data_IF_897372810042
#
_entry.id   IF_897372810042
#
_cell.length_a   1.000
_cell.length_b   1.000
_cell.length_c   1.000
_cell.angle_alpha   90.00
_cell.angle_beta   90.00
_cell.angle_gamma   90.00
#
_symmetry.space_group_name_H-M   'P 1'
#
loop_
_entity.id
_entity.type
_entity.pdbx_description
1 polymer ?
#
# COMPACT_ATOMS: atom_id res chain seq x y z
N UNK A 1 -17.96 -28.44 -21.56
CA UNK A 1 -17.53 -27.81 -19.88
C UNK A 1 -15.68 -28.30 -20.18
N UNK A 2 -15.13 -27.05 -20.46
CA UNK A 2 -13.13 -27.10 -20.73
C UNK A 2 -12.84 -27.13 -18.94
N UNK A 3 -12.45 -28.75 -18.97
CA UNK A 3 -12.11 -29.33 -17.71
C UNK A 3 -10.48 -30.49 -18.26
N UNK A 4 -9.33 -30.16 -17.15
CA UNK A 4 -8.56 -30.69 -17.72
C UNK A 4 -9.07 -32.43 -17.72
N UNK A 5 -8.61 -33.14 -18.42
CA UNK A 5 -9.11 -35.05 -18.69
C UNK A 5 -7.86 -35.76 -17.61
N UNK A 6 -6.53 -35.37 -18.33
CA UNK A 6 -5.30 -36.06 -17.23
C UNK A 6 -4.18 -34.75 -17.23
N UNK A 7 -3.27 -34.93 -16.67
CA UNK A 7 -1.61 -34.63 -16.44
C UNK A 7 -1.18 -35.49 -16.17
N UNK A 8 0.51 -35.42 -16.92
CA UNK A 8 1.37 -36.45 -16.86
C UNK A 8 2.55 -36.06 -17.55
N UNK A 9 3.75 -36.91 -17.58
CA UNK A 9 4.71 -36.39 -18.87
C UNK A 9 4.24 -36.79 -20.19
N UNK A 10 4.64 -35.79 -21.20
CA UNK A 10 5.15 -35.68 -22.33
C UNK A 10 4.69 -37.40 -22.73
N UNK A 11 4.96 -38.21 -22.63
CA UNK A 11 4.88 -39.51 -23.16
C UNK A 11 3.58 -39.68 -22.79
N UNK A 12 3.22 -40.05 -21.34
CA UNK A 12 2.29 -40.20 -21.04
C UNK A 12 0.85 -39.87 -21.32
N UNK A 13 0.73 -38.44 -21.21
CA UNK A 13 -0.13 -37.46 -22.30
C UNK A 13 0.05 -38.23 -24.07
N UNK A 14 0.88 -38.52 -24.40
CA UNK A 14 0.66 -38.75 -26.02
C UNK A 14 -0.21 -40.06 -26.46
N UNK A 15 0.04 -41.07 -24.88
CA UNK A 15 -0.69 -42.51 -25.56
C UNK A 15 -1.80 -42.37 -25.59
N UNK A 16 -2.66 -41.16 -24.13
CA UNK A 16 -4.10 -40.72 -24.49
C UNK A 16 -4.55 -40.06 -25.04
N UNK A 17 -3.55 -39.05 -26.17
CA UNK A 17 -4.14 -37.93 -26.85
C UNK A 17 -5.28 -38.38 -27.93
N UNK A 18 -4.44 -39.50 -28.56
CA UNK A 18 -5.37 -39.59 -29.65
C UNK A 18 -5.20 -38.74 -30.63
N UNK A 19 -5.87 -38.23 -31.51
CA UNK A 19 -5.66 -37.28 -32.38
C UNK A 19 -6.00 -35.70 -32.35
N UNK A 20 -6.33 -35.52 -30.87
CA UNK A 20 -5.89 -34.12 -30.23
C UNK A 20 -5.03 -33.24 -30.75
N UNK A 21 -5.15 -32.07 -30.98
CA UNK A 21 -3.91 -31.13 -31.32
C UNK A 21 -2.82 -31.07 -30.15
N UNK A 22 -2.11 -30.84 -30.54
CA UNK A 22 -0.84 -30.89 -29.65
C UNK A 22 -0.34 -29.27 -29.52
N UNK A 23 -0.05 -28.55 -28.70
CA UNK A 23 0.47 -27.26 -28.35
C UNK A 23 1.28 -27.75 -27.55
N UNK A 24 2.83 -27.75 -28.31
CA UNK A 24 4.53 -27.42 -27.88
C UNK A 24 4.43 -25.91 -27.21
N UNK A 25 4.91 -25.97 -26.02
CA UNK A 25 4.78 -24.90 -25.13
C UNK A 25 6.50 -24.38 -25.03
N UNK A 26 7.30 -25.13 -25.59
CA UNK A 26 8.55 -24.94 -25.97
C UNK A 26 9.60 -25.00 -24.27
N UNK A 27 9.05 -25.77 -23.41
CA UNK A 27 9.25 -25.88 -22.05
C UNK A 27 9.05 -24.51 -21.02
N UNK A 28 7.80 -23.97 -21.94
CA UNK A 28 7.69 -22.95 -20.69
C UNK A 28 6.00 -23.49 -19.99
N UNK A 29 6.02 -22.52 -18.97
CA UNK A 29 4.90 -23.00 -17.84
C UNK A 29 3.77 -22.50 -18.92
N UNK A 30 2.55 -23.55 -18.59
CA UNK A 30 1.03 -23.37 -18.72
C UNK A 30 0.35 -23.41 -17.84
N UNK A 31 -0.30 -22.41 -17.16
CA UNK A 31 -1.25 -22.57 -16.66
C UNK A 31 -2.66 -21.75 -16.76
N UNK A 32 -3.85 -22.71 -16.05
CA UNK A 32 -5.18 -21.67 -16.37
C UNK A 32 -4.56 -20.06 -16.03
N UNK A 33 -5.56 -19.29 -16.90
CA UNK A 33 -5.76 -18.12 -17.01
C UNK A 33 -6.14 -17.67 -15.83
N UNK A 34 -5.03 -16.40 -15.54
CA UNK A 34 -5.91 -15.90 -14.04
C UNK A 34 -7.48 -15.36 -13.89
N UNK A 35 -8.11 -15.15 -12.79
CA UNK A 35 -9.46 -14.91 -12.61
C UNK A 35 -9.07 -14.35 -11.31
N UNK A 36 -9.09 -13.05 -11.97
CA UNK A 36 -9.53 -11.95 -10.37
C UNK A 36 -10.63 -11.07 -10.42
N UNK A 37 -11.58 -11.23 -9.66
CA UNK A 37 -12.72 -10.35 -9.20
C UNK A 37 -12.87 -9.34 -8.78
N UNK A 38 -11.62 -9.07 -7.85
CA UNK A 38 -11.63 -7.98 -6.96
C UNK A 38 -10.15 -7.25 -7.05
N UNK A 39 -10.05 -6.33 -7.53
CA UNK A 39 -7.97 -6.06 -7.70
C UNK A 39 -8.34 -4.37 -7.40
N UNK A 40 -7.17 -3.45 -6.58
CA UNK A 40 -7.10 -2.37 -6.71
C UNK A 40 -6.03 -1.96 -7.34
N UNK A 41 -5.73 -2.00 -8.82
CA UNK A 41 -5.15 -2.05 -9.55
C UNK A 41 -4.33 -0.56 -9.88
N UNK A 42 -5.04 0.21 -9.62
CA UNK A 42 -4.92 1.80 -9.65
C UNK A 42 -3.87 2.29 -8.45
N UNK A 43 -4.46 1.75 -7.17
CA UNK A 43 -3.81 1.78 -5.78
C UNK A 43 -2.70 1.18 -5.32
N UNK A 44 -2.52 -0.22 -6.02
CA UNK A 44 -1.25 -0.84 -6.22
C UNK A 44 -0.02 0.01 -7.36
N UNK A 45 -0.50 0.91 -8.15
CA UNK A 45 0.27 1.53 -8.97
C UNK A 45 1.27 2.28 -8.07
N UNK A 46 0.29 3.36 -7.65
CA UNK A 46 0.18 4.71 -6.92
C UNK A 46 1.66 3.68 -5.81
N UNK A 47 1.12 2.80 -5.08
CA UNK A 47 2.21 2.07 -3.50
C UNK A 47 3.57 2.29 -4.71
N UNK A 48 3.96 1.93 -5.56
CA UNK A 48 5.17 1.26 -5.90
C UNK A 48 6.02 2.33 -6.10
N UNK A 49 5.70 4.22 -6.03
CA UNK A 49 6.42 5.26 -5.50
C UNK A 49 6.53 5.90 -4.34
N UNK A 50 5.91 4.95 -3.34
CA UNK A 50 5.59 5.00 -2.10
C UNK A 50 6.86 4.50 -1.25
N UNK A 51 7.21 4.81 0.02
CA UNK A 51 8.11 4.29 1.00
C UNK A 51 7.04 3.00 1.60
N UNK A 52 7.80 1.66 0.98
CA UNK A 52 6.58 0.19 1.46
C UNK A 52 7.61 0.09 2.79
N UNK A 53 7.19 0.37 3.83
CA UNK A 53 6.99 0.04 5.68
C UNK A 53 6.71 -1.87 5.82
N UNK A 54 6.94 -2.76 5.01
CA UNK A 54 6.32 -4.19 5.32
C UNK A 54 7.69 -4.32 6.42
N UNK A 55 7.20 -4.84 7.36
CA UNK A 55 8.11 -5.80 8.18
C UNK A 55 9.03 -4.25 8.92
N UNK A 56 8.82 -3.55 8.78
CA UNK A 56 9.82 -2.46 9.75
C UNK A 56 9.13 -2.67 10.90
N UNK A 57 10.00 -2.75 12.09
CA UNK A 57 9.54 -2.55 13.51
C UNK A 57 10.10 -1.66 14.01
N UNK A 58 9.69 -1.43 15.31
CA UNK A 58 10.02 -0.28 16.34
C UNK A 58 10.78 1.16 15.35
N UNK A 59 10.16 2.11 16.64
CA UNK A 59 10.97 4.18 15.91
C UNK A 59 12.09 4.32 15.03
N UNK A 60 13.35 3.34 15.49
CA UNK A 60 14.60 3.28 15.26
C UNK A 60 14.73 2.95 13.87
N UNK A 61 13.99 1.93 13.63
CA UNK A 61 13.92 1.18 12.24
C UNK A 61 12.92 2.12 11.40
N UNK A 62 12.16 2.52 11.52
CA UNK A 62 11.20 3.62 10.96
C UNK A 62 11.95 4.66 10.64
N UNK A 63 12.69 5.36 11.44
CA UNK A 63 14.04 6.50 11.08
C UNK A 63 14.40 6.01 10.24
N UNK A 64 15.04 4.73 10.29
CA UNK A 64 15.93 5.25 9.33
C UNK A 64 15.81 4.09 7.58
N UNK A 65 14.08 4.14 7.47
CA UNK A 65 13.28 3.75 6.35
C UNK A 65 13.72 5.22 5.80
N UNK A 66 12.53 5.86 6.43
CA UNK A 66 11.99 7.29 6.37
C UNK A 66 13.10 8.24 6.45
N UNK A 67 14.34 8.12 6.68
CA UNK A 67 15.32 9.38 6.26
C UNK A 67 15.73 9.48 4.64
N UNK A 68 16.18 8.91 4.48
CA UNK A 68 16.75 8.50 2.94
C UNK A 68 15.18 8.57 1.90
N UNK A 69 14.20 8.49 2.49
CA UNK A 69 13.43 8.66 1.45
C UNK A 69 12.95 10.16 1.45
N UNK A 70 12.92 10.56 2.65
CA UNK A 70 12.94 11.88 2.56
C UNK A 70 14.13 12.93 1.73
N UNK A 71 14.90 13.02 2.08
CA UNK A 71 16.29 13.25 1.47
C UNK A 71 16.10 13.23 -0.11
N UNK A 72 15.47 11.97 -0.83
CA UNK A 72 15.48 11.67 -1.87
C UNK A 72 13.89 12.42 -2.83
N UNK A 73 13.16 13.33 -1.65
CA UNK A 73 11.72 14.00 -1.93
C UNK A 73 11.97 14.90 -1.66
N UNK A 74 12.52 16.29 -1.85
CA UNK A 74 12.90 17.21 -0.82
C UNK A 74 11.15 18.27 -1.27
N UNK A 75 11.12 18.45 -2.22
CA UNK A 75 9.65 19.03 -2.75
C UNK A 75 8.23 18.48 -2.61
N UNK A 76 8.51 17.54 -2.15
CA UNK A 76 7.37 16.08 -1.73
C UNK A 76 6.49 17.46 -0.28
N UNK A 77 5.34 17.59 -0.72
CA UNK A 77 4.37 18.77 0.74
C UNK A 77 3.93 17.24 2.08
N UNK A 78 3.80 16.29 1.56
CA UNK A 78 3.76 15.05 2.37
C UNK A 78 4.22 13.89 1.60
N UNK A 79 5.10 13.62 2.91
CA UNK A 79 6.41 12.10 2.63
C UNK A 79 4.94 10.97 2.86
N UNK A 80 4.57 10.13 2.17
CA UNK A 80 3.63 8.97 2.34
C UNK A 80 4.34 7.89 1.91
N UNK A 81 4.34 6.67 3.28
CA UNK A 81 4.67 5.58 3.11
C UNK A 81 2.71 4.61 3.24
N UNK A 82 3.21 2.78 2.65
CA UNK A 82 2.43 2.19 2.54
C UNK A 82 2.57 1.02 3.47
N UNK A 83 2.03 -0.04 3.91
CA UNK A 83 2.48 -0.93 4.37
C UNK A 83 3.48 -0.72 6.26
N UNK A 84 2.41 0.15 6.75
CA UNK A 84 2.71 0.27 8.38
C UNK A 84 1.79 -0.72 9.13
N UNK A 85 2.81 -1.09 9.95
CA UNK A 85 2.14 -2.38 10.53
C UNK A 85 1.07 -1.41 12.14
N UNK A 86 0.00 -2.19 12.37
CA UNK A 86 -0.41 -1.39 13.58
C UNK A 86 0.10 -1.76 14.76
N UNK A 87 1.02 -3.00 14.89
CA UNK A 87 2.23 -3.49 16.18
C UNK A 87 3.81 -2.49 15.59
N UNK A 88 3.74 -1.78 14.92
CA UNK A 88 5.22 -0.93 14.71
C UNK A 88 6.01 -0.90 16.03
N UNK A 89 5.19 -0.46 17.17
CA UNK A 89 5.48 -0.05 18.43
C UNK A 89 5.79 -0.80 19.43
N UNK A 90 5.18 -2.39 19.12
CA UNK A 90 4.64 -3.72 19.82
C UNK A 90 3.30 -3.57 19.87
N UNK A 91 2.49 -4.60 20.41
CA UNK A 91 1.37 -5.50 20.99
C UNK A 91 0.67 -4.35 22.04
N UNK A 92 1.10 -3.98 22.70
CA UNK A 92 0.43 -3.18 23.96
C UNK A 92 -0.52 -1.68 23.39
N UNK A 93 -0.11 -1.29 22.05
CA UNK A 93 -0.16 -0.11 21.72
C UNK A 93 -0.26 -0.01 19.94
N UNK A 94 -0.70 0.46 19.75
CA UNK A 94 -1.24 1.38 17.89
C UNK A 94 -0.14 2.44 18.03
N UNK A 95 0.38 2.73 16.88
CA UNK A 95 1.88 4.47 16.64
C UNK A 95 0.65 5.54 16.87
N UNK A 96 1.62 6.49 17.57
CA UNK A 96 0.94 7.37 17.53
C UNK A 96 1.60 8.91 16.76
N UNK A 97 1.22 9.66 16.55
CA UNK A 97 1.74 10.98 16.22
C UNK A 97 3.24 11.11 16.32
N UNK A 98 3.13 11.00 18.22
CA UNK A 98 4.41 11.32 18.50
C UNK A 98 5.77 10.19 18.39
N UNK A 99 5.46 8.51 17.73
CA UNK A 99 6.31 7.83 17.12
C UNK A 99 6.55 8.22 15.87
N UNK A 100 5.69 8.88 15.14
CA UNK A 100 6.13 9.26 13.73
C UNK A 100 6.61 10.46 13.40
N UNK A 101 6.94 11.48 14.82
CA UNK A 101 7.42 12.33 15.03
C UNK A 101 9.04 12.50 15.26
N UNK A 102 9.16 11.47 16.17
CA UNK A 102 10.05 11.11 16.34
C UNK A 102 10.51 10.52 15.00
N UNK A 103 10.67 9.73 14.04
CA UNK A 103 10.71 9.63 12.74
C UNK A 103 11.03 10.57 11.60
N UNK A 104 9.62 11.16 11.82
CA UNK A 104 10.08 13.03 10.69
C UNK A 104 9.79 13.94 10.97
N UNK A 105 10.64 14.48 12.34
CA UNK A 105 10.06 15.97 13.07
C UNK A 105 10.01 16.70 11.82
N UNK A 106 10.42 16.96 10.59
CA UNK A 106 10.83 17.87 10.37
C UNK A 106 9.50 18.25 9.39
N UNK A 107 9.14 17.56 8.68
CA UNK A 107 8.17 17.62 7.45
C UNK A 107 6.53 16.63 7.84
N UNK A 108 6.12 16.65 7.32
CA UNK A 108 4.89 15.98 7.20
C UNK A 108 4.63 14.59 6.65
N UNK A 109 4.65 13.42 7.45
CA UNK A 109 4.82 12.24 7.13
C UNK A 109 3.49 11.39 7.95
N UNK A 110 3.05 10.58 7.10
CA UNK A 110 1.68 9.53 7.32
C UNK A 110 2.41 8.35 6.48
N UNK A 111 1.56 7.41 6.91
CA UNK A 111 1.50 6.24 6.62
C UNK A 111 0.23 5.31 5.99
N UNK A 112 0.34 4.49 5.20
CA UNK A 112 -1.10 3.52 5.13
C UNK A 112 -0.96 2.42 5.71
N UNK A 113 -2.02 1.38 6.55
CA UNK A 113 -1.32 0.16 6.58
C UNK A 113 -1.62 -0.97 5.64
N UNK A 114 -1.61 -1.91 5.70
CA UNK A 114 -1.38 -2.87 4.56
C UNK A 114 -3.14 -3.42 4.39
N UNK A 115 -4.13 -3.21 5.00
CA UNK A 115 -5.22 -3.54 4.84
C UNK A 115 -6.03 -2.27 3.92
N UNK A 116 -5.67 -1.31 3.95
CA UNK A 116 -5.87 -0.10 3.56
C UNK A 116 -6.97 0.79 4.54
N UNK A 117 -7.24 0.48 6.00
CA UNK A 117 -8.34 1.02 6.90
C UNK A 117 -8.10 1.62 7.83
N UNK A 118 -6.31 2.02 7.40
CA UNK A 118 -6.01 3.47 8.67
C UNK A 118 -4.73 3.63 8.03
N UNK A 119 -4.86 5.46 8.15
CA UNK A 119 -3.51 5.74 8.42
C UNK A 119 -2.66 6.27 9.57
N UNK A 120 -1.71 6.32 10.20
CA UNK A 120 -1.10 6.51 10.98
C UNK A 120 -0.22 8.31 10.40
N UNK A 121 -0.29 9.22 10.90
CA UNK A 121 -0.16 10.56 10.44
C UNK A 121 1.13 11.39 11.86
N UNK A 122 2.06 11.99 11.34
CA UNK A 122 2.48 12.98 12.34
C UNK A 122 1.82 14.11 12.35
N UNK A 123 2.52 14.93 13.34
CA UNK A 123 2.02 16.27 13.90
C UNK A 123 1.54 17.04 12.60
N UNK A 124 2.78 16.99 12.07
CA UNK A 124 2.90 18.24 10.71
C UNK A 124 1.83 17.85 9.34
N UNK A 125 1.85 16.36 9.49
CA UNK A 125 0.50 15.85 8.51
C UNK A 125 -0.92 16.03 9.10
N UNK A 126 -1.32 15.89 9.85
CA UNK A 126 -2.29 16.57 10.53
C UNK A 126 -2.50 17.67 10.80
N UNK A 127 -1.78 18.82 11.18
CA UNK A 127 -1.65 19.99 10.58
C UNK A 127 -2.08 20.58 9.63
N UNK A 128 -1.34 19.74 9.04
CA UNK A 128 -1.46 20.43 6.75
C UNK A 128 -2.87 20.15 6.79
N UNK A 129 -3.61 18.72 6.93
CA UNK A 129 -4.34 18.53 6.49
C UNK A 129 -6.23 18.65 7.05
N UNK A 130 -5.48 19.93 8.66
CA UNK A 130 -6.46 20.54 9.23
C UNK A 130 -6.94 19.21 10.56
N UNK A 131 -6.55 18.58 10.75
CA UNK A 131 -6.96 17.05 11.61
C UNK A 131 -6.52 16.68 13.30
N UNK A 132 -5.41 18.42 13.22
CA UNK A 132 -5.03 17.87 14.72
C UNK A 132 -5.87 18.26 15.96
N UNK A 133 -6.90 18.74 15.77
CA UNK A 133 -7.85 18.87 16.18
C UNK A 133 -9.41 18.44 16.33
N UNK A 134 -9.16 17.49 15.44
CA UNK A 134 -10.52 16.40 15.24
C UNK A 134 -11.26 16.80 14.18
N UNK A 135 -12.21 16.43 13.47
CA UNK A 135 -13.28 16.81 12.14
C UNK A 135 -14.18 15.94 12.30
N UNK A 136 -15.62 16.33 12.01
CA UNK A 136 -16.87 15.45 11.57
C UNK A 136 -16.17 15.00 10.57
N UNK A 137 -16.39 13.88 10.67
CA UNK A 137 -16.20 12.55 9.80
C UNK A 137 -17.62 12.04 10.01
N UNK A 138 -17.88 11.26 8.30
CA UNK A 138 -18.84 10.37 8.00
C UNK A 138 -19.04 9.01 9.19
N UNK A 139 -20.33 8.49 9.06
CA UNK A 139 -19.91 7.58 10.08
C UNK A 139 -19.66 6.15 9.53
N UNK A 140 -18.66 5.42 10.95
CA UNK A 140 -17.96 4.07 10.46
C UNK A 140 -16.48 4.82 9.96
N UNK A 141 -15.64 6.36 10.24
CA UNK A 141 -14.73 6.79 10.25
C UNK A 141 -14.81 7.25 11.38
N UNK A 142 -13.40 7.70 11.63
CA UNK A 142 -13.18 8.54 13.16
C UNK A 142 -11.64 9.15 12.61
N UNK A 143 -11.57 10.45 13.12
CA UNK A 143 -10.44 10.80 14.07
C UNK A 143 -9.69 10.68 15.43
N UNK A 144 -9.23 9.51 15.51
CA UNK A 144 -9.27 9.03 16.90
C UNK A 144 -8.54 10.35 17.73
N UNK A 145 -9.07 10.40 19.12
CA UNK A 145 -8.54 11.87 19.79
C UNK A 145 -8.28 11.25 21.14
N UNK A 146 -7.10 11.91 21.66
CA UNK A 146 -6.42 11.85 23.10
C UNK A 146 -6.82 12.63 23.61
N UNK A 147 -6.97 12.52 24.57
CA UNK A 147 -7.65 13.44 26.04
C UNK A 147 -7.18 14.52 26.04
N UNK A 148 -6.32 15.35 25.28
CA UNK A 148 -5.55 16.78 25.47
C UNK A 148 -6.43 17.23 24.59
N UNK A 149 -7.84 16.39 23.85
CA UNK A 149 -8.20 17.39 22.66
C UNK A 149 -7.56 17.53 21.35
N UNK A 150 -6.28 16.76 21.33
CA UNK A 150 -5.57 16.60 19.83
C UNK A 150 -5.73 15.51 19.43
N UNK A 151 -5.71 15.22 17.72
CA UNK A 151 -5.59 14.02 17.36
C UNK A 151 -4.55 12.69 17.76
N UNK A 152 -4.64 11.68 17.74
CA UNK A 152 -3.60 10.87 17.99
C UNK A 152 -2.58 10.51 16.98
N UNK A 153 -2.80 10.62 15.73
CA UNK A 153 -2.11 10.09 14.52
C UNK A 153 -2.81 9.17 13.95
N UNK A 154 -4.01 8.42 14.59
CA UNK A 154 -4.57 7.35 13.95
C UNK A 154 -6.17 7.76 13.10
N UNK A 155 -6.13 7.48 12.12
CA UNK A 155 -7.05 7.82 11.26
C UNK A 155 -7.95 6.30 10.97
N UNK A 156 -8.96 6.43 10.79
CA UNK A 156 -9.82 5.27 10.43
C UNK A 156 -10.73 5.46 9.57
N UNK A 157 -10.79 4.38 8.44
CA UNK A 157 -11.40 4.42 6.87
C UNK A 157 -10.85 6.23 6.20
N UNK A 158 -11.67 5.71 5.03
CA UNK A 158 -11.58 6.90 3.85
C UNK A 158 -12.06 8.44 4.31
N UNK A 159 -13.06 8.35 5.08
CA UNK A 159 -13.09 9.80 5.40
C UNK A 159 -12.55 10.73 6.50
N UNK A 160 -12.03 10.04 6.84
CA UNK A 160 -10.83 10.47 8.35
C UNK A 160 -9.59 10.75 7.86
N UNK A 161 -9.21 9.77 6.37
CA UNK A 161 -8.06 9.99 6.25
C UNK A 161 -7.50 10.97 4.34
N UNK A 162 -8.91 10.70 4.00
CA UNK A 162 -9.08 11.70 2.92
C UNK A 162 -8.18 12.68 2.75
N UNK A 163 -8.43 13.76 4.13
CA UNK A 163 -7.47 14.83 3.85
C UNK A 163 -6.39 15.27 3.75
N UNK A 164 -5.86 13.73 4.37
CA UNK A 164 -4.07 13.29 4.41
C UNK A 164 -4.00 13.25 2.87
N UNK A 165 -4.51 12.03 2.28
CA UNK A 165 -4.23 11.56 0.87
C UNK A 165 -4.43 12.59 -0.15
N UNK A 166 -4.88 13.70 -0.25
CA UNK A 166 -6.00 15.19 -1.13
C UNK A 166 -3.57 15.78 -1.44
N UNK A 167 -3.16 15.68 -0.09
CA UNK A 167 -1.34 16.01 -0.37
C UNK A 167 -0.48 14.79 -0.57
N UNK A 168 -1.13 14.08 -1.26
CA UNK A 168 0.12 12.42 -1.58
C UNK A 168 0.50 12.98 -3.18
N UNK A 169 1.99 13.07 -3.50
CA UNK A 169 2.34 13.10 -4.24
C UNK A 169 1.32 12.66 -5.47
N UNK A 170 1.56 12.91 -7.16
CA UNK A 170 0.81 11.92 -8.07
C UNK A 170 2.03 11.36 -8.66
N UNK A 171 2.40 10.36 -8.14
CA UNK A 171 3.65 9.69 -8.95
C UNK A 171 3.53 9.30 -10.49
N UNK A 172 4.61 8.81 -11.45
CA UNK A 172 4.72 8.90 -12.42
C UNK A 172 4.41 7.70 -12.87
N UNK A 173 4.23 6.75 -12.20
CA UNK A 173 3.36 5.53 -12.34
C UNK A 173 2.49 5.13 -12.32
N UNK A 174 1.87 6.26 -10.99
CA UNK A 174 0.37 6.18 -11.13
C UNK A 174 -0.61 6.84 -11.89
N UNK A 175 -0.08 7.89 -12.87
CA UNK A 175 -0.48 8.64 -13.96
C UNK A 175 -0.50 7.46 -14.90
N UNK A 176 0.88 6.80 -15.17
CA UNK A 176 0.60 5.65 -16.59
C UNK A 176 -0.23 4.74 -16.37
N UNK A 177 -0.71 4.06 -14.64
CA UNK A 177 -1.33 3.43 -14.54
C UNK A 177 -2.82 3.94 -14.58
N UNK A 178 -3.22 4.98 -14.69
CA UNK A 178 -4.16 5.49 -14.90
C UNK A 178 -4.91 5.84 -16.65
N UNK A 179 -4.13 6.15 -17.01
CA UNK A 179 -4.00 6.67 -18.83
C UNK A 179 -3.95 5.25 -19.62
N UNK A 180 -3.31 4.30 -19.14
CA UNK A 180 -2.96 3.40 -20.28
C UNK A 180 -3.29 1.48 -19.80
N UNK A 181 -3.89 2.08 -18.66
CA UNK A 181 -4.95 0.59 -17.66
C UNK A 181 -3.54 -0.23 -18.01
N UNK A 182 -1.83 0.04 -17.83
CA UNK A 182 -0.87 -1.29 -18.08
C UNK A 182 -0.52 -1.25 -16.51
N UNK A 183 0.05 -1.75 -16.56
CA UNK A 183 1.08 -2.23 -15.23
C UNK A 183 2.78 -1.57 -15.84
N UNK A 184 3.00 -0.66 -14.39
CA UNK A 184 4.21 0.10 -15.16
C UNK A 184 5.55 -0.88 -14.66
N UNK A 185 5.26 -2.12 -14.17
CA UNK A 185 6.21 -2.86 -13.53
C UNK A 185 7.19 -3.04 -15.21
N UNK A 186 8.81 -2.81 -14.90
CA UNK A 186 9.22 -2.64 -16.06
C UNK A 186 9.98 -4.10 -16.18
N UNK A 187 9.32 -4.64 -17.63
CA UNK A 187 10.49 -6.05 -17.86
C UNK A 187 11.28 -5.97 -17.74
N UNK A 188 12.14 -7.04 -17.10
CA UNK A 188 13.36 -6.91 -16.77
C UNK A 188 14.48 -7.06 -18.54
#
# INVERSE_FOLDING_TARGET
>A
PCGRSAIGTTAEIREIAGTAKVIDAQGKTVLPGFIDSHVHLFQGAAELDYLDLYGVEGVDNLTAAVRPYAASRPDDKLLFAAAIDYHLVGTDRTPTRHDLDAACPDRPFAAMTSDHHTVYANTKALELAGLLHGADVAEGSEVVMAPDGTATGELLEAAAFGPILIHTPLGGRELLGMTTGANPIPTP
#
